data_IF_353043999804
#
_entry.id   IF_353043999804
#
_cell.length_a   1.000
_cell.length_b   1.000
_cell.length_c   1.000
_cell.angle_alpha   90.00
_cell.angle_beta   90.00
_cell.angle_gamma   90.00
#
_symmetry.space_group_name_H-M   'P 1'
#
loop_
_entity.id
_entity.type
_entity.pdbx_description
1 polymer ?
#
# COMPACT_ATOMS: atom_id res chain seq x y z
N UNK A 1 25.72 -1.12 20.58
CA UNK A 1 24.27 -1.03 22.18
C UNK A 1 23.58 -1.90 21.73
N UNK A 2 23.52 -3.29 21.99
CA UNK A 2 22.33 -3.91 21.63
C UNK A 2 21.17 -3.88 23.03
N UNK A 3 19.69 -3.55 22.30
CA UNK A 3 18.96 -3.85 23.07
C UNK A 3 18.16 -5.64 22.87
N UNK A 4 18.54 -6.33 24.37
CA UNK A 4 17.92 -7.59 24.28
C UNK A 4 16.51 -7.09 24.90
N UNK A 5 15.65 -7.30 23.36
CA UNK A 5 13.87 -6.96 23.24
C UNK A 5 13.32 -8.13 24.20
N UNK A 6 13.20 -7.53 25.19
CA UNK A 6 12.38 -8.32 26.77
C UNK A 6 11.03 -9.51 25.97
N UNK A 7 11.09 -10.74 25.85
CA UNK A 7 10.37 -11.16 25.78
C UNK A 7 9.09 -11.60 26.77
N UNK A 8 8.15 -11.20 26.49
CA UNK A 8 6.65 -11.32 27.28
C UNK A 8 6.93 -12.28 27.74
N UNK A 9 7.70 -13.02 29.03
CA UNK A 9 7.42 -14.21 29.82
C UNK A 9 5.76 -14.79 30.16
N UNK A 10 5.81 -16.29 29.24
CA UNK A 10 4.46 -16.75 29.14
C UNK A 10 3.28 -17.35 29.99
N UNK A 11 3.47 -16.12 31.16
CA UNK A 11 2.79 -17.01 32.79
C UNK A 11 1.47 -16.33 33.24
N UNK A 12 1.27 -15.41 32.88
CA UNK A 12 0.35 -14.66 33.20
C UNK A 12 -0.85 -13.55 32.80
N UNK A 13 -2.36 -14.35 33.24
CA UNK A 13 -3.10 -13.99 32.64
C UNK A 13 -3.80 -12.57 32.28
N UNK A 14 -3.51 -11.42 31.52
CA UNK A 14 -3.91 -10.37 32.13
C UNK A 14 -4.34 -10.17 29.96
N UNK A 15 -4.29 -8.61 29.84
CA UNK A 15 -3.87 -7.73 28.67
C UNK A 15 -2.51 -7.24 28.53
N UNK A 16 -1.76 -7.92 27.68
CA UNK A 16 -0.41 -7.22 27.69
C UNK A 16 -0.11 -6.58 26.56
N UNK A 17 0.29 -5.62 26.86
CA UNK A 17 0.74 -3.98 25.82
C UNK A 17 2.30 -4.86 25.28
N UNK A 18 2.31 -5.09 24.16
CA UNK A 18 4.13 -4.81 23.67
C UNK A 18 3.90 -3.63 23.04
N UNK A 19 5.35 -2.96 23.29
CA UNK A 19 5.92 -1.64 22.30
C UNK A 19 7.17 -1.82 22.26
N UNK A 20 7.60 -1.51 21.17
CA UNK A 20 8.43 -1.34 20.76
C UNK A 20 8.65 -1.15 19.09
N UNK A 21 10.56 -1.30 18.56
CA UNK A 21 10.80 -1.24 16.93
C UNK A 21 10.56 -2.81 16.82
N UNK A 22 10.26 -3.53 15.88
CA UNK A 22 10.19 -4.71 15.59
C UNK A 22 10.80 -4.76 14.05
N UNK A 23 11.53 -5.59 13.66
CA UNK A 23 12.29 -6.13 12.38
C UNK A 23 10.70 -6.31 11.83
N UNK A 24 10.55 -8.11 12.06
CA UNK A 24 9.64 -8.75 11.75
C UNK A 24 8.42 -8.67 12.58
N UNK A 25 7.55 -9.16 12.30
CA UNK A 25 6.52 -9.67 13.31
C UNK A 25 5.19 -10.91 13.03
N UNK A 26 5.45 -11.95 13.57
CA UNK A 26 4.38 -12.88 12.78
C UNK A 26 3.24 -13.30 14.01
N UNK A 27 2.02 -12.86 13.88
CA UNK A 27 0.75 -13.25 14.85
C UNK A 27 0.43 -14.75 14.23
N UNK A 28 0.34 -15.56 15.29
CA UNK A 28 -0.28 -17.06 15.39
C UNK A 28 -1.53 -17.13 15.50
N UNK A 29 -2.36 -16.18 15.22
CA UNK A 29 -3.59 -16.13 15.69
C UNK A 29 -4.62 -14.91 15.11
N UNK A 30 -5.69 -14.28 15.66
CA UNK A 30 -6.57 -13.68 14.81
C UNK A 30 -5.78 -12.03 15.46
N UNK A 31 -5.71 -11.35 14.64
CA UNK A 31 -5.02 -10.28 14.86
C UNK A 31 -6.50 -8.91 14.41
N UNK A 32 -6.97 -8.33 16.12
CA UNK A 32 -7.88 -7.61 15.95
C UNK A 32 -7.24 -5.71 15.81
N UNK A 33 -7.68 -4.87 14.81
CA UNK A 33 -6.60 -4.08 14.73
C UNK A 33 -8.39 -2.55 14.43
N UNK A 34 -8.17 -1.55 14.94
CA UNK A 34 -8.52 -0.44 14.46
C UNK A 34 -8.12 0.12 13.64
N UNK A 35 -7.37 -0.14 12.58
CA UNK A 35 -7.49 0.50 11.59
C UNK A 35 -6.04 -0.63 10.81
N UNK A 36 -6.54 -0.24 9.23
CA UNK A 36 -5.14 -1.03 8.12
C UNK A 36 -4.33 -0.16 7.75
N UNK A 37 -3.62 0.78 8.59
CA UNK A 37 -3.20 1.99 7.67
C UNK A 37 -1.89 1.52 7.89
N UNK A 38 -0.37 1.63 7.26
CA UNK A 38 0.82 1.79 7.71
C UNK A 38 1.19 2.72 6.75
N UNK A 39 2.75 3.09 7.60
CA UNK A 39 3.63 4.06 6.90
C UNK A 39 5.07 3.26 6.38
N UNK A 40 5.40 3.60 5.01
CA UNK A 40 6.64 3.76 4.53
C UNK A 40 7.65 4.32 4.40
N UNK A 41 8.96 4.64 4.71
CA UNK A 41 10.07 5.62 3.68
C UNK A 41 9.81 6.02 2.59
N UNK A 42 9.51 7.16 2.25
CA UNK A 42 9.03 7.51 0.57
C UNK A 42 10.45 6.79 -0.35
N UNK A 43 10.52 6.07 -1.08
CA UNK A 43 11.38 5.60 -1.91
C UNK A 43 12.66 6.32 -2.74
N UNK A 44 11.81 7.82 -2.65
CA UNK A 44 12.81 8.62 -3.17
C UNK A 44 13.35 9.51 -2.60
N UNK A 45 12.91 9.81 -0.99
CA UNK A 45 13.37 10.59 0.05
C UNK A 45 13.15 10.21 1.42
N UNK A 46 13.40 9.07 1.80
CA UNK A 46 14.00 8.43 2.88
C UNK A 46 13.53 9.27 3.97
N UNK A 47 14.74 10.33 4.03
CA UNK A 47 14.59 10.77 5.86
C UNK A 47 13.32 11.68 6.21
N UNK A 48 12.70 12.02 4.61
CA UNK A 48 11.94 13.49 4.95
C UNK A 48 10.55 13.27 4.65
N UNK A 49 10.46 12.08 3.76
CA UNK A 49 8.61 11.82 3.33
C UNK A 49 8.72 10.88 3.36
N UNK A 50 7.14 10.66 3.61
CA UNK A 50 6.22 9.08 3.91
C UNK A 50 5.43 8.72 2.61
N UNK A 51 5.24 7.86 2.52
CA UNK A 51 3.69 7.25 1.94
C UNK A 51 3.28 6.48 2.72
N UNK A 52 2.08 7.20 3.04
CA UNK A 52 0.81 5.86 3.47
C UNK A 52 0.06 5.28 2.80
N UNK A 53 0.03 3.85 3.13
CA UNK A 53 -0.63 3.02 2.46
C UNK A 53 -2.02 2.22 3.15
N UNK A 54 -3.05 1.71 3.02
CA UNK A 54 -3.87 0.78 3.55
C UNK A 54 -3.99 -1.05 3.16
N UNK A 55 -4.00 -1.97 4.32
CA UNK A 55 -4.36 -2.84 3.65
C UNK A 55 -5.12 -2.79 2.56
N UNK A 56 -4.90 -4.03 1.27
CA UNK A 56 -5.62 -4.84 0.94
C UNK A 56 -5.55 -6.13 0.81
N UNK A 57 -7.07 -6.93 1.37
CA UNK A 57 -6.86 -8.24 2.16
C UNK A 57 -7.31 -8.80 0.73
N UNK A 58 -5.97 -9.62 -0.13
CA UNK A 58 -6.16 -10.42 -1.19
C UNK A 58 -5.28 -10.89 -0.99
N UNK A 59 -4.86 -12.18 -1.73
CA UNK A 59 -4.34 -13.29 -2.22
C UNK A 59 -3.24 -12.68 -3.07
N UNK A 60 -3.01 -11.89 -3.81
CA UNK A 60 -1.76 -10.89 -4.43
C UNK A 60 -1.93 -9.86 -3.57
N UNK A 61 -0.71 -9.32 -3.81
CA UNK A 61 0.22 -8.28 -3.42
C UNK A 61 0.10 -7.13 -4.22
N UNK A 62 -1.09 -6.08 -3.83
CA UNK A 62 -1.89 -4.95 -4.84
C UNK A 62 -1.18 -4.11 -4.54
N UNK A 63 -1.12 -2.77 -5.28
CA UNK A 63 -1.26 -1.05 -4.95
C UNK A 63 -2.61 -0.89 -6.03
N UNK A 64 -3.38 -0.21 -5.53
CA UNK A 64 -4.21 0.45 -6.41
C UNK A 64 -4.61 1.51 -6.57
N UNK A 65 -4.08 2.11 -7.80
CA UNK A 65 -4.28 3.47 -8.03
C UNK A 65 -5.50 3.67 -8.62
N UNK A 66 -6.15 4.89 -8.86
CA UNK A 66 -7.74 4.86 -8.62
C UNK A 66 -7.46 6.86 -9.12
N UNK A 67 -8.48 6.99 -10.50
CA UNK A 67 -8.53 8.28 -11.15
C UNK A 67 -9.21 8.59 -12.11
N UNK A 68 -9.83 9.52 -13.01
CA UNK A 68 -10.72 10.24 -13.80
C UNK A 68 -9.61 10.36 -14.62
N UNK A 69 -9.63 10.73 -16.06
CA UNK A 69 -9.12 11.46 -16.67
C UNK A 69 -10.10 11.93 -17.94
N UNK A 70 -9.89 13.10 -18.67
CA UNK A 70 -10.95 13.55 -19.86
C UNK A 70 -9.84 12.97 -21.23
N UNK A 71 -10.32 12.79 -22.36
CA UNK A 71 -10.07 12.32 -23.48
C UNK A 71 -10.12 13.33 -24.17
N UNK A 72 -8.78 13.89 -24.98
CA UNK A 72 -8.37 15.41 -25.74
C UNK A 72 -9.96 14.82 -26.57
N UNK A 73 -10.01 15.79 -28.17
CA UNK A 73 -10.43 15.81 -29.11
C UNK A 73 -9.92 14.60 -30.44
N UNK A 74 -8.35 13.72 -29.55
CA UNK A 74 -8.12 13.04 -30.57
C UNK A 74 -8.79 11.77 -29.87
N UNK A 75 -9.42 11.67 -28.73
CA UNK A 75 -9.63 10.30 -27.79
C UNK A 75 -8.46 9.61 -27.23
N UNK A 76 -7.28 10.97 -26.75
CA UNK A 76 -6.27 9.96 -25.95
C UNK A 76 -6.61 10.98 -24.87
N UNK A 77 -5.86 10.20 -23.32
CA UNK A 77 -5.58 10.79 -22.50
C UNK A 77 -3.96 10.51 -22.03
N UNK A 78 -3.13 11.08 -20.84
CA UNK A 78 -1.89 10.75 -20.45
C UNK A 78 -2.77 10.83 -19.15
N UNK A 79 -2.25 9.38 -18.72
CA UNK A 79 -2.36 9.35 -16.99
C UNK A 79 -0.58 9.39 -16.29
N UNK A 80 0.01 11.01 -15.74
CA UNK A 80 0.83 10.83 -14.98
C UNK A 80 0.77 10.24 -14.01
N UNK A 81 1.82 9.24 -13.35
CA UNK A 81 1.83 8.59 -12.07
C UNK A 81 2.80 9.46 -11.58
N UNK A 82 3.15 9.16 -10.26
CA UNK A 82 4.39 9.76 -9.18
C UNK A 82 5.46 8.80 -9.56
N UNK A 83 6.13 10.16 -9.33
CA UNK A 83 7.97 9.67 -9.74
C UNK A 83 8.19 8.38 -9.00
N UNK A 84 8.02 8.67 -8.03
CA UNK A 84 8.00 7.62 -7.03
C UNK A 84 7.27 6.21 -7.40
N UNK A 85 6.12 5.99 -8.68
CA UNK A 85 5.45 4.84 -8.64
C UNK A 85 5.91 3.83 -9.01
N UNK A 86 7.15 3.70 -9.62
CA UNK A 86 8.05 2.52 -10.41
C UNK A 86 9.14 1.79 -9.47
N UNK A 87 8.98 2.67 -8.66
CA UNK A 87 10.28 2.07 -7.43
C UNK A 87 9.29 1.06 -6.53
N UNK A 88 8.27 1.07 -6.28
CA UNK A 88 7.18 0.22 -5.32
C UNK A 88 6.11 -0.73 -6.08
N UNK A 89 5.98 -0.50 -7.30
CA UNK A 89 5.17 -1.32 -8.09
C UNK A 89 5.79 -2.00 -9.32
N UNK A 90 5.61 -3.30 -9.86
CA UNK A 90 5.84 -3.94 -10.90
C UNK A 90 4.57 -4.79 -11.23
N UNK A 91 4.04 -5.21 -12.63
CA UNK A 91 3.50 -5.75 -13.47
C UNK A 91 2.19 -5.49 -13.30
N UNK A 92 1.77 -3.92 -14.18
CA UNK A 92 0.69 -3.32 -13.85
C UNK A 92 -0.76 -3.94 -15.03
N UNK A 93 -1.73 -3.85 -14.22
CA UNK A 93 -2.75 -4.45 -14.73
C UNK A 93 -3.63 -3.11 -14.65
N UNK A 94 -4.61 -2.98 -15.79
CA UNK A 94 -5.55 -1.61 -16.10
C UNK A 94 -6.84 -2.19 -16.04
N UNK A 95 -7.64 -1.26 -15.30
CA UNK A 95 -9.08 -1.81 -14.97
C UNK A 95 -9.49 -0.11 -16.23
N UNK A 96 -10.11 -0.43 -16.93
CA UNK A 96 -10.63 1.31 -17.59
C UNK A 96 -12.41 0.85 -17.38
N UNK A 97 -13.02 2.26 -16.96
CA UNK A 97 -14.09 2.35 -17.26
C UNK A 97 -14.79 3.54 -17.71
N UNK A 98 -15.49 3.47 -18.75
CA UNK A 98 -15.98 4.83 -19.89
C UNK A 98 -17.46 5.68 -18.87
N UNK A 99 -16.86 6.49 -18.72
CA UNK A 99 -18.26 7.62 -17.82
C UNK A 99 -19.33 8.22 -18.92
N UNK A 100 -20.73 7.95 -18.69
CA UNK A 100 -21.82 8.09 -19.43
C UNK A 100 -22.28 7.49 -20.57
N UNK A 101 -21.29 6.97 -21.36
CA UNK A 101 -21.64 5.85 -22.30
C UNK A 101 -20.58 4.96 -22.53
N UNK A 102 -20.83 3.49 -23.16
CA UNK A 102 -19.89 2.89 -23.40
C UNK A 102 -19.31 3.40 -24.86
N UNK A 103 -17.91 2.72 -24.74
CA UNK A 103 -16.49 3.20 -25.90
C UNK A 103 -15.35 1.48 -25.64
N UNK A 104 -14.92 1.69 -26.88
CA UNK A 104 -13.61 0.97 -26.86
C UNK A 104 -12.36 1.59 -26.44
N UNK A 105 -12.08 1.35 -25.55
CA UNK A 105 -10.96 1.91 -24.62
C UNK A 105 -9.71 1.25 -24.51
N UNK A 106 -8.54 1.48 -24.50
CA UNK A 106 -7.50 0.18 -24.50
C UNK A 106 -6.07 1.52 -23.98
N UNK A 107 -4.83 0.60 -23.34
CA UNK A 107 -3.67 1.35 -23.02
C UNK A 107 -3.24 1.31 -24.16
N UNK A 108 -2.79 2.43 -24.95
CA UNK A 108 -1.45 2.23 -25.86
C UNK A 108 0.00 2.35 -25.44
N UNK A 109 0.35 1.35 -26.20
CA UNK A 109 1.68 1.07 -25.95
C UNK A 109 2.67 1.93 -26.46
#
# INVERSE_FOLDING_TARGET
>A
ISFDGGGLDQGTSGNRWATGYFTNMDISGNLSKGSGTFRIDHPLDPTNKWLNHSFVESDEVLNIYRGKVTLNNQGRATVTMPDWFLEINTEFSYSLTCTGSHSDVFISK
#
